data_IF_118616530750
#
_entry.id   IF_118616530750
#
_cell.length_a   1.000
_cell.length_b   1.000
_cell.length_c   1.000
_cell.angle_alpha   90.00
_cell.angle_beta   90.00
_cell.angle_gamma   90.00
#
_symmetry.space_group_name_H-M   'P 1'
#
loop_
_entity.id
_entity.type
_entity.pdbx_description
1 polymer ?
#
# COMPACT_ATOMS: atom_id res chain seq x y z
N UNK A 1 -5.49 -52.43 -17.33
CA UNK A 1 -6.84 -51.37 -17.48
C UNK A 1 -5.61 -50.70 -16.48
N UNK A 2 -4.91 -49.08 -17.34
CA UNK A 2 -3.73 -48.72 -16.56
C UNK A 2 -4.76 -47.14 -16.68
N UNK A 3 -5.28 -46.74 -15.34
CA UNK A 3 -5.85 -45.26 -14.91
C UNK A 3 -4.73 -44.45 -15.47
N UNK A 4 -4.62 -43.79 -16.49
CA UNK A 4 -3.98 -43.25 -16.06
C UNK A 4 -4.47 -41.58 -14.94
N UNK A 5 -4.31 -41.33 -14.15
CA UNK A 5 -4.05 -40.25 -13.50
C UNK A 5 -3.58 -39.02 -13.90
N UNK A 6 -4.91 -38.25 -14.13
CA UNK A 6 -4.12 -36.84 -14.85
C UNK A 6 -4.12 -36.06 -13.98
N UNK A 7 -2.80 -35.23 -13.98
CA UNK A 7 -2.00 -34.94 -13.46
C UNK A 7 -2.67 -33.11 -12.91
N UNK A 8 -2.86 -32.86 -11.51
CA UNK A 8 -3.73 -31.46 -11.64
C UNK A 8 -3.36 -30.32 -12.14
N UNK A 9 -4.37 -30.04 -13.00
CA UNK A 9 -3.76 -28.89 -13.94
C UNK A 9 -3.43 -27.33 -12.92
N UNK A 10 -2.23 -26.69 -13.53
CA UNK A 10 -1.71 -25.54 -12.97
C UNK A 10 -3.11 -24.56 -12.93
N UNK A 11 -4.00 -24.47 -12.07
CA UNK A 11 -4.80 -23.50 -12.07
C UNK A 11 -3.52 -22.18 -11.97
N UNK A 12 -3.99 -21.48 -13.25
CA UNK A 12 -3.22 -20.34 -13.58
C UNK A 12 -3.93 -18.92 -12.68
N UNK A 13 -3.31 -18.75 -11.50
CA UNK A 13 -3.69 -17.84 -10.37
C UNK A 13 -4.06 -16.67 -11.28
N UNK A 14 -5.49 -16.18 -11.23
CA UNK A 14 -5.41 -14.68 -11.36
C UNK A 14 -4.26 -13.42 -11.11
N UNK A 15 -4.21 -12.66 -11.55
CA UNK A 15 -3.14 -11.43 -10.96
C UNK A 15 -4.02 -10.87 -9.92
N UNK A 16 -3.48 -10.51 -9.32
CA UNK A 16 -3.83 -9.48 -7.94
C UNK A 16 -2.82 -8.37 -7.75
N UNK A 17 -3.36 -7.22 -8.13
CA UNK A 17 -2.64 -6.11 -7.62
C UNK A 17 -3.06 -5.72 -6.16
N UNK A 18 -2.87 -5.40 -5.03
CA UNK A 18 -3.39 -4.87 -3.61
C UNK A 18 -2.87 -3.33 -3.74
N UNK A 19 -3.58 -2.65 -3.02
CA UNK A 19 -3.70 -0.89 -3.09
C UNK A 19 -4.27 -0.73 -1.95
N UNK A 20 -3.20 -0.34 -0.89
CA UNK A 20 -3.13 0.22 0.42
C UNK A 20 -2.75 1.05 0.44
N UNK A 21 -4.03 2.08 1.19
CA UNK A 21 -3.89 3.31 2.01
C UNK A 21 -3.69 2.08 3.97
N UNK A 22 -2.53 3.37 4.07
CA UNK A 22 -2.49 3.44 5.18
C UNK A 22 -2.22 4.91 6.18
N UNK A 23 -2.70 5.00 7.12
CA UNK A 23 -2.69 6.38 7.78
C UNK A 23 -4.26 6.41 9.08
N UNK A 24 -4.11 7.92 9.85
CA UNK A 24 -4.82 7.77 10.94
C UNK A 24 -5.40 9.04 10.11
N UNK A 25 -6.94 8.83 10.13
CA UNK A 25 -7.50 9.69 9.71
C UNK A 25 -7.96 11.12 10.64
N UNK A 26 -7.94 10.52 11.99
CA UNK A 26 -7.70 11.78 13.20
C UNK A 26 -6.75 12.31 13.15
N UNK A 27 -5.23 12.21 12.79
CA UNK A 27 -4.12 13.02 12.81
C UNK A 27 -4.04 14.05 11.72
N UNK A 28 -4.65 14.61 11.31
CA UNK A 28 -4.83 15.75 9.37
C UNK A 28 -4.02 15.17 8.73
N UNK A 29 -3.12 15.10 7.92
CA UNK A 29 -2.54 14.68 6.85
C UNK A 29 -2.20 13.43 6.97
N UNK A 30 -1.95 12.84 7.90
CA UNK A 30 -2.00 11.55 8.38
C UNK A 30 -2.84 10.55 7.87
N UNK A 31 -4.11 11.14 7.03
CA UNK A 31 -5.13 10.29 6.97
C UNK A 31 -5.06 10.31 4.96
N UNK A 32 -3.75 11.23 4.70
CA UNK A 32 -3.61 10.93 3.40
C UNK A 32 -4.19 9.28 2.50
N UNK A 33 -3.53 8.45 3.16
CA UNK A 33 -3.60 7.18 2.62
C UNK A 33 -5.13 6.69 2.61
N UNK A 34 -5.64 6.87 3.60
CA UNK A 34 -7.05 6.82 3.44
C UNK A 34 -8.18 7.41 2.56
N UNK A 35 -7.71 8.99 2.50
CA UNK A 35 -8.51 9.62 1.54
C UNK A 35 -8.39 9.19 0.24
N UNK A 36 -7.07 8.63 -0.20
CA UNK A 36 -6.66 8.45 -1.80
C UNK A 36 -7.69 7.22 -1.85
N UNK A 37 -7.45 6.08 -1.01
CA UNK A 37 -8.38 4.85 -1.01
C UNK A 37 -9.67 5.17 -1.24
N UNK A 38 -10.91 6.13 -0.90
CA UNK A 38 -11.52 6.22 -0.82
C UNK A 38 -12.12 6.85 -2.23
N UNK A 39 -11.10 7.87 -2.56
CA UNK A 39 -11.12 8.62 -4.18
C UNK A 39 -10.90 7.48 -5.49
N UNK A 40 -10.59 6.47 -5.48
CA UNK A 40 -10.18 5.13 -5.96
C UNK A 40 -11.13 4.35 -6.77
N UNK A 41 -12.65 4.80 -5.70
CA UNK A 41 -13.36 4.04 -6.27
C UNK A 41 -13.33 2.46 -6.91
N UNK A 42 -14.04 2.29 -8.04
CA UNK A 42 -13.98 1.24 -8.69
C UNK A 42 -12.55 0.63 -9.75
N UNK A 43 -12.22 -0.01 -9.10
CA UNK A 43 -11.26 -0.43 -9.56
C UNK A 43 -10.80 -1.54 -10.50
N UNK A 44 -10.58 -1.82 -11.68
CA UNK A 44 -10.35 -3.30 -12.71
C UNK A 44 -10.48 -4.43 -11.88
N UNK A 45 -10.90 -5.24 -12.47
CA UNK A 45 -10.81 -6.74 -11.57
C UNK A 45 -9.39 -7.35 -11.62
N UNK A 46 -9.01 -7.60 -10.45
CA UNK A 46 -7.75 -8.24 -9.95
C UNK A 46 -6.98 -7.33 -9.40
N UNK A 47 -7.62 -5.97 -9.28
CA UNK A 47 -7.01 -4.87 -8.41
C UNK A 47 -8.30 -4.60 -6.87
N UNK A 48 -7.60 -5.27 -6.16
CA UNK A 48 -7.84 -4.82 -4.71
C UNK A 48 -7.58 -3.46 -3.90
N UNK A 49 -8.55 -2.66 -3.96
CA UNK A 49 -7.78 -1.82 -2.81
C UNK A 49 -8.19 -2.03 -1.64
N UNK A 50 -7.69 -1.58 -0.30
CA UNK A 50 -7.84 -1.53 1.26
C UNK A 50 -7.31 -0.39 1.59
N UNK A 51 -8.56 -0.01 3.02
CA UNK A 51 -7.52 0.98 3.37
C UNK A 51 -7.59 -0.32 5.28
N UNK A 52 -6.54 -0.06 5.61
CA UNK A 52 -5.94 -0.80 7.12
C UNK A 52 -5.53 0.16 7.99
N UNK A 53 -5.68 1.59 8.13
CA UNK A 53 -5.61 2.53 9.33
C UNK A 53 -4.10 2.53 9.53
N UNK A 54 -4.29 2.36 10.62
CA UNK A 54 -2.97 2.56 11.44
C UNK A 54 -2.26 1.16 11.99
N UNK A 55 -2.74 0.33 11.47
CA UNK A 55 -2.56 -1.01 12.00
C UNK A 55 -1.39 -1.66 10.74
N UNK A 56 -0.45 -1.80 11.10
CA UNK A 56 0.70 -2.50 10.31
C UNK A 56 0.74 -4.51 10.36
N UNK A 57 -0.54 -4.73 11.33
CA UNK A 57 -0.68 -6.12 11.26
C UNK A 57 -1.97 -6.60 10.11
N UNK A 58 -2.94 -5.51 10.03
CA UNK A 58 -3.80 -5.76 8.93
C UNK A 58 -3.30 -5.34 7.72
N UNK A 59 -2.43 -4.66 7.41
CA UNK A 59 -1.48 -4.58 6.13
C UNK A 59 -0.45 -5.87 5.70
N UNK A 60 -0.11 -6.42 6.65
CA UNK A 60 0.78 -7.63 6.64
C UNK A 60 -0.14 -8.89 6.34
N UNK A 61 -1.32 -8.67 6.98
CA UNK A 61 -2.49 -9.68 6.62
C UNK A 61 -3.02 -9.85 5.09
N UNK A 62 -3.16 -8.50 4.61
CA UNK A 62 -3.35 -8.29 2.93
C UNK A 62 -2.22 -8.52 2.43
N UNK A 63 -0.78 -8.43 2.62
CA UNK A 63 0.26 -9.00 2.29
C UNK A 63 -0.23 -10.62 1.76
N UNK A 64 -0.25 -11.55 3.26
CA UNK A 64 -0.30 -12.87 3.14
C UNK A 64 -0.72 -13.51 2.24
N UNK A 65 -2.10 -12.91 1.86
CA UNK A 65 -2.95 -13.40 1.18
C UNK A 65 -2.45 -13.66 -0.29
N UNK A 66 -1.63 -12.83 -0.49
CA UNK A 66 -0.94 -13.15 -1.81
C UNK A 66 -0.60 -12.07 -2.82
N UNK A 67 0.06 -11.40 -3.36
CA UNK A 67 -0.39 -10.25 -4.53
C UNK A 67 0.87 -10.35 -5.74
N UNK A 68 0.98 -10.23 -6.49
CA UNK A 68 1.86 -9.77 -8.29
C UNK A 68 2.69 -8.55 -7.77
N UNK A 69 1.59 -7.32 -7.23
CA UNK A 69 1.88 -5.88 -7.08
C UNK A 69 1.24 -5.69 -6.09
N UNK A 70 2.30 -4.17 -5.69
CA UNK A 70 1.48 -4.04 -4.40
C UNK A 70 2.05 -2.44 -4.82
N UNK A 71 0.86 -1.45 -4.09
CA UNK A 71 1.35 0.14 -4.17
C UNK A 71 0.81 0.67 -2.88
N UNK A 72 1.70 0.89 -1.79
CA UNK A 72 1.28 1.74 -0.26
C UNK A 72 1.15 2.97 -0.42
N UNK A 73 -0.04 3.50 -0.19
CA UNK A 73 -0.14 5.49 0.05
C UNK A 73 -0.44 5.68 1.48
N UNK A 74 0.81 6.40 1.27
CA UNK A 74 0.74 7.23 2.87
C UNK A 74 1.40 8.42 2.86
N UNK A 75 0.79 9.42 4.33
CA UNK A 75 1.79 10.04 4.04
C UNK A 75 3.58 10.16 5.01
N UNK A 76 4.22 10.66 3.81
CA UNK A 76 5.52 10.32 4.02
C UNK A 76 6.19 12.02 4.00
N UNK A 77 7.17 12.19 5.19
CA UNK A 77 8.20 13.27 5.44
C UNK A 77 9.38 12.72 5.02
N UNK A 78 9.39 13.65 4.29
CA UNK A 78 11.12 13.99 3.01
C UNK A 78 11.63 15.40 3.19
N UNK A 79 10.85 16.53 4.22
CA UNK A 79 11.41 18.15 3.83
C UNK A 79 11.15 18.52 2.96
N UNK A 80 10.11 18.30 1.68
CA UNK A 80 9.85 18.54 0.34
C UNK A 80 8.49 19.22 1.12
N UNK A 81 8.52 20.47 0.13
CA UNK A 81 7.27 21.19 0.47
C UNK A 81 5.88 20.59 0.82
N UNK A 82 5.19 20.78 1.48
CA UNK A 82 3.75 20.14 1.81
C UNK A 82 2.62 20.24 0.46
N UNK A 83 2.12 18.80 0.48
CA UNK A 83 1.49 18.49 -1.14
C UNK A 83 2.59 17.64 -1.99
N UNK A 84 3.40 17.70 -1.73
CA UNK A 84 4.47 17.31 -2.57
C UNK A 84 4.16 15.41 -2.71
N UNK A 85 3.95 15.06 -3.97
CA UNK A 85 3.78 13.45 -4.66
C UNK A 85 5.20 13.11 -4.76
N UNK A 86 5.41 11.86 -3.81
CA UNK A 86 6.77 10.98 -3.99
C UNK A 86 5.79 9.73 -5.00
N UNK A 87 6.39 9.30 -6.20
CA UNK A 87 6.48 7.96 -6.48
C UNK A 87 7.69 7.32 -5.94
N UNK A 88 7.35 6.15 -5.53
CA UNK A 88 8.76 5.77 -4.94
C UNK A 88 8.69 4.23 -5.18
N UNK A 89 10.02 3.61 -5.60
CA UNK A 89 10.14 1.95 -5.85
C UNK A 89 11.25 1.62 -4.32
N UNK A 90 10.69 1.48 -3.22
CA UNK A 90 11.31 1.34 -2.15
C UNK A 90 12.52 -0.18 -1.90
N UNK A 91 13.77 0.51 -1.68
CA UNK A 91 14.55 -0.78 -1.33
C UNK A 91 14.20 -1.32 -0.06
N UNK A 92 13.75 -2.73 -0.05
CA UNK A 92 13.20 -3.21 1.08
C UNK A 92 14.13 -4.38 1.45
N UNK A 93 14.99 -4.05 2.64
CA UNK A 93 15.39 -5.38 3.17
C UNK A 93 15.28 -6.60 4.02
N UNK A 94 15.30 -7.71 4.51
CA UNK A 94 14.71 -8.59 5.30
C UNK A 94 14.80 -8.00 6.51
N UNK A 95 14.24 -7.87 7.19
CA UNK A 95 14.60 -7.57 8.77
C UNK A 95 14.95 -8.58 9.86
N UNK A 96 16.54 -7.69 10.74
CA UNK A 96 16.41 -8.71 11.94
C UNK A 96 14.96 -9.03 12.67
N UNK A 97 15.18 -10.36 13.12
CA UNK A 97 13.79 -10.61 14.15
C UNK A 97 14.19 -9.89 15.55
N UNK A 98 13.06 -8.65 15.60
CA UNK A 98 13.09 -7.37 16.31
C UNK A 98 11.76 -8.14 16.70
N UNK A 99 11.33 -8.87 18.41
CA UNK A 99 10.09 -9.30 18.61
C UNK A 99 8.91 -7.90 19.16
N UNK A 100 9.30 -6.85 18.63
CA UNK A 100 8.60 -5.69 19.44
C UNK A 100 7.53 -5.75 18.06
N UNK A 101 6.34 -5.64 18.79
CA UNK A 101 4.76 -5.14 18.23
C UNK A 101 4.60 -4.22 17.84
N UNK A 102 5.54 -3.14 17.36
CA UNK A 102 4.90 -1.98 17.21
C UNK A 102 5.29 -2.33 15.54
N UNK A 103 4.48 -2.90 14.64
CA UNK A 103 3.85 -2.61 13.21
C UNK A 103 3.30 -1.50 12.86
N UNK A 104 3.09 -0.19 13.39
CA UNK A 104 2.81 1.03 13.59
C UNK A 104 3.64 1.55 12.09
N UNK A 105 4.73 1.20 12.02
CA UNK A 105 5.89 1.58 10.67
C UNK A 105 6.08 0.99 9.26
N UNK A 106 4.97 1.49 8.63
CA UNK A 106 5.18 0.88 6.96
C UNK A 106 6.14 0.22 6.74
N UNK A 107 7.46 0.94 6.99
CA UNK A 107 8.76 0.23 6.86
C UNK A 107 9.26 -0.90 7.14
N UNK A 108 8.33 -1.34 8.67
CA UNK A 108 8.68 -2.69 8.92
C UNK A 108 7.95 -3.71 8.94
N UNK A 109 6.93 -3.20 8.17
CA UNK A 109 5.75 -4.30 7.63
C UNK A 109 6.38 -4.83 6.47
N UNK A 110 6.50 -3.72 5.53
CA UNK A 110 7.33 -4.59 4.56
C UNK A 110 8.91 -5.70 4.50
N UNK A 111 9.34 -4.95 5.42
CA UNK A 111 11.21 -5.74 6.07
C UNK A 111 10.10 -7.38 6.32
N UNK A 112 9.49 -7.46 7.40
CA UNK A 112 8.68 -8.14 7.64
C UNK A 112 7.84 -8.78 6.56
N UNK A 113 6.55 -8.72 5.69
CA UNK A 113 6.55 -9.39 4.56
C UNK A 113 7.82 -10.14 3.77
N UNK A 114 8.94 -9.16 3.39
CA UNK A 114 9.89 -9.60 2.52
C UNK A 114 10.16 -10.81 3.56
N UNK A 115 10.76 -10.60 4.39
CA UNK A 115 11.53 -11.80 5.34
C UNK A 115 10.71 -13.47 5.39
N UNK A 116 9.15 -13.10 5.34
CA UNK A 116 8.44 -14.42 4.89
C UNK A 116 8.08 -14.74 3.94
N UNK A 117 8.81 -13.92 2.83
CA UNK A 117 8.04 -14.61 1.30
C UNK A 117 7.05 -13.80 1.01
N UNK A 118 6.41 -12.90 1.84
CA UNK A 118 4.88 -12.30 1.12
C UNK A 118 5.13 -11.07 0.34
N UNK A 119 6.00 -10.42 0.08
CA UNK A 119 6.34 -9.01 -0.49
C UNK A 119 6.18 -9.52 -1.69
N UNK A 120 5.78 -8.88 -2.82
CA UNK A 120 5.87 -9.05 -4.68
C UNK A 120 7.29 -8.62 -4.87
N UNK A 121 7.92 -8.97 -6.37
CA UNK A 121 8.73 -7.98 -6.41
C UNK A 121 8.51 -6.32 -7.43
N UNK A 122 7.14 -6.11 -7.54
CA UNK A 122 6.71 -5.18 -7.75
C UNK A 122 5.83 -4.27 -6.84
N UNK A 123 6.55 -3.38 -6.26
CA UNK A 123 6.23 -2.19 -4.87
C UNK A 123 6.61 -1.45 -5.13
N UNK A 124 5.75 -0.34 -5.42
CA UNK A 124 5.29 1.19 -5.21
C UNK A 124 4.91 1.49 -4.06
N UNK A 125 5.13 3.18 -3.58
CA UNK A 125 4.73 4.04 -2.70
C UNK A 125 4.37 5.12 -3.47
N UNK A 126 3.11 5.40 -3.07
CA UNK A 126 3.05 6.88 -3.59
C UNK A 126 2.76 7.78 -2.22
N UNK A 127 4.06 8.41 -1.86
CA UNK A 127 3.85 9.29 -0.78
C UNK A 127 3.41 10.77 -0.79
N UNK A 128 2.93 11.60 0.07
CA UNK A 128 2.63 12.91 -0.18
C UNK A 128 3.23 13.40 1.25
N UNK A 129 3.61 14.36 1.08
CA UNK A 129 4.72 15.32 1.91
C UNK A 129 3.66 16.31 2.95
N UNK A 130 3.39 15.85 4.08
CA UNK A 130 2.48 16.25 5.30
C UNK A 130 2.97 17.85 5.45
N UNK A 131 1.30 18.54 5.56
CA UNK A 131 1.77 20.20 6.33
C UNK A 131 1.95 19.34 7.86
N UNK A 132 1.32 18.90 8.64
CA UNK A 132 1.04 18.43 10.21
C UNK A 132 0.35 16.95 10.26
N UNK A 133 1.01 16.21 11.21
CA UNK A 133 0.50 14.88 11.05
C UNK A 133 0.49 14.91 13.17
N UNK A 134 0.76 15.80 13.52
CA UNK A 134 0.73 15.73 15.12
C UNK A 134 -0.77 16.35 15.74
N UNK A 135 -1.36 17.27 14.80
CA UNK A 135 -2.91 17.62 15.46
C UNK A 135 -3.96 16.46 15.65
N UNK A 136 -4.50 16.56 16.60
CA UNK A 136 -5.93 15.97 16.53
C UNK A 136 -6.85 16.61 15.45
N UNK A 137 -6.70 16.32 14.53
CA UNK A 137 -7.82 17.05 13.43
C UNK A 137 -8.00 16.02 12.17
N UNK A 138 -9.32 16.14 12.24
CA UNK A 138 -10.32 15.36 10.88
C UNK A 138 -10.11 16.16 10.08
N UNK A 139 -9.57 15.38 8.40
CA UNK A 139 -9.77 16.06 7.82
C UNK A 139 -8.19 16.47 6.82
N UNK A 140 -7.89 16.75 5.46
CA UNK A 140 -6.71 16.93 5.24
C UNK A 140 -5.98 18.14 5.04
N UNK A 141 -5.15 19.01 4.98
CA UNK A 141 -4.78 20.53 4.85
C UNK A 141 -4.63 20.83 3.39
N UNK A 142 -5.44 22.23 3.02
CA UNK A 142 -5.87 22.50 1.53
C UNK A 142 -5.06 22.02 0.29
N UNK A 143 -3.84 21.84 0.82
CA UNK A 143 -2.43 21.98 0.03
C UNK A 143 -2.32 20.14 -0.31
N UNK A 144 -2.53 19.55 1.05
CA UNK A 144 -2.47 17.80 0.46
C UNK A 144 -3.87 17.53 -0.09
N UNK A 145 -4.84 17.81 0.39
CA UNK A 145 -6.42 17.79 -0.35
C UNK A 145 -5.91 18.38 -1.85
N UNK A 146 -5.23 19.24 -2.26
CA UNK A 146 -5.23 19.45 -3.52
C UNK A 146 -4.04 18.05 -4.12
N UNK A 147 -3.28 17.93 -4.05
CA UNK A 147 -2.83 16.61 -4.12
C UNK A 147 -3.36 14.91 -4.58
N UNK A 148 -4.70 14.94 -3.80
CA UNK A 148 -5.46 13.68 -4.33
C UNK A 148 -5.95 13.12 -5.21
N UNK A 149 -6.26 14.03 -6.34
CA UNK A 149 -6.34 13.57 -7.90
C UNK A 149 -5.43 13.37 -8.56
N UNK A 150 -4.32 13.94 -8.07
CA UNK A 150 -2.83 13.74 -8.80
C UNK A 150 -2.83 12.35 -8.23
N UNK A 151 -2.66 11.93 -7.29
CA UNK A 151 -2.28 10.70 -6.39
C UNK A 151 -3.33 9.47 -7.07
N UNK A 152 -4.41 9.55 -7.35
CA UNK A 152 -5.30 8.71 -8.27
C UNK A 152 -4.84 8.42 -9.34
N UNK A 153 -4.33 9.47 -9.93
CA UNK A 153 -3.95 9.49 -11.09
C UNK A 153 -2.49 8.70 -11.87
N UNK A 154 -1.76 8.68 -10.82
CA UNK A 154 -0.37 8.10 -10.74
C UNK A 154 -0.52 6.47 -10.42
N UNK A 155 -1.73 6.17 -9.37
CA UNK A 155 -1.91 5.04 -8.76
C UNK A 155 -2.40 4.12 -10.10
N UNK A 156 -3.92 4.81 -10.90
CA UNK A 156 -4.21 4.42 -12.37
C UNK A 156 -3.04 3.66 -13.08
N UNK A 157 -2.14 4.64 -13.63
CA UNK A 157 -1.08 4.70 -14.27
C UNK A 157 -0.35 3.43 -14.40
N UNK A 158 0.44 3.33 -12.88
CA UNK A 158 0.42 2.05 -12.34
C UNK A 158 0.08 0.60 -12.39
N UNK A 159 -1.25 0.67 -11.89
CA UNK A 159 -1.59 -0.38 -12.04
C UNK A 159 -2.48 -0.96 -13.00
N UNK A 160 -2.75 0.04 -14.53
CA UNK A 160 -2.82 -0.63 -15.53
C UNK A 160 -1.45 -0.96 -16.29
N UNK A 161 -0.24 0.01 -15.93
CA UNK A 161 0.87 -0.81 -16.47
C UNK A 161 1.45 -2.03 -15.74
N UNK A 162 0.73 -2.42 -14.91
CA UNK A 162 0.75 -3.73 -14.37
C UNK A 162 0.08 -4.89 -14.42
N UNK A 163 -1.55 -4.54 -15.04
CA UNK A 163 -2.29 -5.37 -15.94
C UNK A 163 -1.67 -6.27 -17.11
#
# INVERSE_FOLDING_TARGET
MSAAAAAPGTEVRARRILVAGVGNVLRGDDGFGPAVTELLGHMPEGVDVVETGTGGIALLQELMRGCDGFVLIDAVDRGAPPGTLFVLEPEVSPGEHVPDVHLANPDRVLSMAKTMGFLPDRVRIIGCQPLDVDELCQGLSPVVERALPFAVQKIEEIVDAWL
#
